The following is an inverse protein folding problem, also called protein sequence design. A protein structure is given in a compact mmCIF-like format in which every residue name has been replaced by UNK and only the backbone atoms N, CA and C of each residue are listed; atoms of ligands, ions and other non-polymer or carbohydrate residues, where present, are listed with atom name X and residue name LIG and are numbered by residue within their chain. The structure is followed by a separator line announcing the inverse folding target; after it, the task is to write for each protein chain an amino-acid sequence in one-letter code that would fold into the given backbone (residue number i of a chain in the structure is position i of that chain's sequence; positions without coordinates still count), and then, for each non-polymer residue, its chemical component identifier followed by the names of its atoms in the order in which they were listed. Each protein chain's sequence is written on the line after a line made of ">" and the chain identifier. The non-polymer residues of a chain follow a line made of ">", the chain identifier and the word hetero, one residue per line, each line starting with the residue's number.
data_IF_064889636308
#
_entry.id   IF_064889636308
#
_cell.length_a   1.000
_cell.length_b   1.000
_cell.length_c   1.000
_cell.angle_alpha   90.00
_cell.angle_beta   90.00
_cell.angle_gamma   90.00
#
_symmetry.space_group_name_H-M   'P 1'
#
loop_
_entity.id
_entity.type
_entity.pdbx_description
1 polymer ?
#
# COMPACT_ATOMS: atom_id res chain seq x y z
N UNK A 1 -39.15 -10.69 -24.97
CA UNK A 1 -37.65 -11.11 -25.81
C UNK A 1 -36.25 -9.71 -25.47
N UNK A 2 -36.49 -8.86 -25.68
CA UNK A 2 -35.54 -7.30 -25.10
C UNK A 2 -35.44 -7.89 -23.66
N UNK A 3 -35.85 -7.71 -22.74
CA UNK A 3 -35.40 -8.24 -21.33
C UNK A 3 -34.67 -9.29 -21.18
N UNK A 4 -35.06 -10.62 -21.89
CA UNK A 4 -34.40 -11.54 -21.82
C UNK A 4 -32.85 -12.06 -21.64
N UNK A 5 -32.77 -11.23 -22.72
CA UNK A 5 -31.25 -10.98 -23.95
C UNK A 5 -30.14 -9.69 -23.21
N UNK A 6 -31.26 -8.65 -22.94
CA UNK A 6 -29.93 -7.75 -21.81
C UNK A 6 -29.90 -7.50 -20.63
N UNK A 7 -30.65 -8.49 -19.64
CA UNK A 7 -29.96 -8.90 -18.25
C UNK A 7 -28.95 -9.95 -18.18
N UNK A 8 -28.64 -11.11 -19.04
CA UNK A 8 -27.35 -11.39 -18.89
C UNK A 8 -26.45 -10.96 -19.26
N UNK A 9 -26.27 -10.14 -20.07
CA UNK A 9 -24.98 -8.89 -20.91
C UNK A 9 -25.05 -7.94 -19.84
N UNK A 10 -25.73 -6.97 -18.66
CA UNK A 10 -25.15 -6.63 -17.52
C UNK A 10 -24.61 -7.32 -16.42
N UNK A 11 -25.15 -8.54 -16.77
CA UNK A 11 -24.70 -9.08 -15.35
C UNK A 11 -23.03 -9.28 -15.64
N UNK A 12 -22.30 -9.88 -17.16
CA UNK A 12 -21.65 -9.54 -17.92
C UNK A 12 -20.45 -8.30 -17.33
N UNK A 13 -21.51 -7.46 -18.03
CA UNK A 13 -20.83 -5.68 -17.79
C UNK A 13 -20.49 -5.56 -16.58
N UNK A 14 -21.31 -5.68 -16.06
CA UNK A 14 -21.02 -5.18 -14.67
C UNK A 14 -20.01 -6.16 -13.88
N UNK A 15 -19.62 -7.17 -13.66
CA UNK A 15 -18.37 -7.93 -13.38
C UNK A 15 -17.67 -7.86 -13.81
N UNK A 16 -17.27 -7.22 -15.33
CA UNK A 16 -16.11 -6.80 -15.96
C UNK A 16 -15.77 -5.43 -15.74
N UNK A 17 -16.39 -5.16 -15.66
CA UNK A 17 -16.39 -3.72 -15.17
C UNK A 17 -15.70 -3.14 -13.44
N UNK A 18 -16.36 -3.95 -12.66
CA UNK A 18 -15.88 -4.07 -11.24
C UNK A 18 -14.94 -4.76 -11.34
N UNK A 19 -13.95 -6.32 -11.47
CA UNK A 19 -12.57 -6.58 -12.19
C UNK A 19 -11.76 -5.35 -12.78
N UNK A 20 -12.47 -4.55 -13.90
CA UNK A 20 -11.30 -3.48 -14.37
C UNK A 20 -11.23 -2.73 -13.38
N UNK A 21 -12.10 -1.85 -12.46
CA UNK A 21 -12.14 -0.94 -11.41
C UNK A 21 -11.12 -1.68 -10.47
N UNK A 22 -11.41 -2.47 -10.11
CA UNK A 22 -10.45 -3.02 -8.61
C UNK A 22 -8.93 -2.54 -9.58
N UNK A 23 -8.73 -3.01 -10.70
CA UNK A 23 -7.59 -2.96 -10.85
C UNK A 23 -6.82 -1.96 -11.36
N UNK A 24 -7.84 -0.51 -11.45
CA UNK A 24 -7.14 0.66 -11.42
C UNK A 24 -6.72 1.17 -10.24
N UNK A 25 -8.08 0.90 -9.34
CA UNK A 25 -8.19 1.22 -7.92
C UNK A 25 -6.80 1.17 -7.51
N UNK A 26 -5.93 -0.11 -7.77
CA UNK A 26 -4.53 -0.07 -7.06
C UNK A 26 -3.51 0.77 -7.88
N UNK A 27 -3.80 1.20 -8.71
CA UNK A 27 -3.14 2.27 -9.66
C UNK A 27 -3.09 3.55 -8.87
N UNK A 28 -4.38 4.09 -8.75
CA UNK A 28 -4.96 4.99 -8.57
C UNK A 28 -4.72 5.67 -6.64
N UNK A 29 -4.40 4.19 -5.97
CA UNK A 29 -3.73 4.00 -4.66
C UNK A 29 -2.20 4.79 -4.33
N UNK A 30 -1.41 3.91 -6.10
CA UNK A 30 0.26 4.62 -5.82
C UNK A 30 0.53 6.31 -6.49
N UNK A 31 -1.30 6.52 -6.91
CA UNK A 31 -1.09 8.21 -7.21
C UNK A 31 -0.98 9.22 -6.53
N UNK A 32 0.31 10.13 -6.92
CA UNK A 32 1.10 11.60 -6.33
C UNK A 32 0.30 12.64 -6.38
N UNK A 33 -1.06 12.34 -7.64
CA UNK A 33 -1.72 13.98 -7.71
C UNK A 33 -3.36 13.63 -7.32
N UNK A 34 -3.37 12.40 -6.89
CA UNK A 34 -5.24 11.88 -6.78
C UNK A 34 -5.17 12.11 -5.28
N UNK A 35 -6.11 12.46 -5.13
CA UNK A 35 -6.50 12.63 -3.21
C UNK A 35 -7.76 11.76 -2.77
N UNK A 36 -7.91 11.28 -1.35
CA UNK A 36 -8.81 10.73 -0.85
C UNK A 36 -10.64 10.78 -1.97
N UNK A 37 -10.62 12.34 -1.95
CA UNK A 37 -11.85 12.66 -2.93
C UNK A 37 -12.20 11.68 -3.90
N UNK A 38 -11.14 11.64 -4.51
CA UNK A 38 -11.13 11.33 -6.38
C UNK A 38 -11.13 9.25 -5.52
N UNK A 39 -10.60 8.53 -4.97
CA UNK A 39 -10.68 7.56 -4.45
C UNK A 39 -12.21 7.01 -3.49
N UNK A 40 -12.68 8.24 -3.14
CA UNK A 40 -14.02 7.86 -2.68
C UNK A 40 -15.04 7.63 -3.86
N UNK A 41 -14.98 8.34 -4.85
CA UNK A 41 -15.75 8.34 -6.27
C UNK A 41 -15.68 7.34 -7.13
N UNK A 42 -14.32 6.79 -7.12
CA UNK A 42 -13.45 5.35 -7.58
C UNK A 42 -14.21 4.14 -6.97
N UNK A 43 -14.60 4.37 -5.26
CA UNK A 43 -14.83 3.79 -4.66
C UNK A 43 -16.78 3.17 -4.74
N UNK A 44 -17.29 4.17 -4.72
CA UNK A 44 -18.52 4.28 -5.04
C UNK A 44 -18.76 4.11 -6.59
N UNK A 45 -17.89 4.02 -7.47
CA UNK A 45 -18.11 3.57 -8.82
C UNK A 45 -18.09 1.95 -8.94
N UNK A 46 -17.06 1.24 -7.88
CA UNK A 46 -17.16 -0.20 -8.02
C UNK A 46 -18.26 -0.52 -7.00
N UNK A 47 -18.99 0.01 -6.13
CA UNK A 47 -20.10 -0.21 -5.30
C UNK A 47 -21.32 -0.69 -6.39
N UNK A 48 -21.30 0.93 -7.12
CA UNK A 48 -22.67 0.62 -8.11
C UNK A 48 -22.69 -0.26 -8.79
N UNK A 49 -21.12 -0.94 -9.35
CA UNK A 49 -21.22 -2.42 -10.33
C UNK A 49 -21.21 -3.57 -9.13
N UNK A 50 -21.24 -3.33 -8.33
CA UNK A 50 -21.87 -4.83 -7.39
C UNK A 50 -23.20 -4.40 -7.12
N UNK A 51 -23.82 -3.55 -7.13
CA UNK A 51 -25.17 -3.11 -6.54
C UNK A 51 -25.61 -3.47 -8.00
N UNK A 52 -25.35 -3.24 -8.82
CA UNK A 52 -26.03 -3.84 -10.50
C UNK A 52 -26.16 -5.34 -10.54
N UNK A 53 -24.86 -6.02 -9.90
CA UNK A 53 -24.77 -7.23 -9.78
C UNK A 53 -25.57 -8.12 -9.07
N UNK A 54 -26.04 -7.15 -7.62
CA UNK A 54 -27.14 -8.15 -6.67
C UNK A 54 -28.13 -7.82 -7.29
N UNK A 55 -29.01 -7.12 -8.24
CA UNK A 55 -30.41 -6.69 -8.31
C UNK A 55 -30.38 -7.49 -9.12
N UNK A 56 -28.89 -8.20 -9.94
CA UNK A 56 -29.03 -9.31 -10.81
C UNK A 56 -29.24 -10.44 -10.29
N UNK A 57 -28.55 -10.70 -9.38
CA UNK A 57 -29.04 -12.34 -8.78
C UNK A 57 -28.64 -13.37 -9.66
N UNK A 58 -29.02 -14.23 -10.04
CA UNK A 58 -28.96 -15.44 -10.41
C UNK A 58 -28.23 -15.90 -11.51
N UNK A 59 -28.34 -14.35 -12.50
CA UNK A 59 -27.70 -13.95 -13.65
C UNK A 59 -26.37 -13.82 -13.38
N UNK A 60 -25.75 -12.98 -12.58
CA UNK A 60 -24.46 -12.76 -11.81
C UNK A 60 -24.10 -13.82 -11.24
N UNK A 61 -24.90 -14.91 -10.57
CA UNK A 61 -24.05 -16.02 -10.43
C UNK A 61 -23.50 -17.04 -10.74
N UNK A 62 -24.83 -17.08 -11.85
CA UNK A 62 -24.60 -18.06 -13.26
C UNK A 62 -23.68 -18.02 -13.94
N UNK A 63 -23.46 -16.88 -14.46
CA UNK A 63 -21.75 -16.14 -15.02
C UNK A 63 -20.66 -16.17 -14.29
N UNK A 64 -20.89 -15.65 -13.06
CA UNK A 64 -19.51 -16.00 -12.23
C UNK A 64 -19.15 -17.75 -11.82
N UNK A 65 -19.76 -18.08 -11.75
CA UNK A 65 -19.79 -20.12 -11.65
C UNK A 65 -19.28 -20.21 -12.86
N UNK A 66 -19.31 -19.91 -14.18
CA UNK A 66 -19.25 -20.34 -15.23
C UNK A 66 -17.53 -19.78 -15.38
N UNK A 67 -17.37 -18.07 -14.85
CA UNK A 67 -15.71 -17.81 -15.08
C UNK A 67 -14.85 -18.90 -14.30
N UNK A 68 -15.68 -19.31 -13.39
CA UNK A 68 -14.54 -19.95 -11.91
C UNK A 68 -14.15 -21.34 -12.83
N UNK A 69 -14.73 -22.06 -13.74
CA UNK A 69 -14.26 -22.53 -14.86
C UNK A 69 -12.87 -22.12 -15.64
N UNK A 70 -12.46 -20.87 -15.84
CA UNK A 70 -11.24 -20.86 -16.40
C UNK A 70 -10.69 -19.89 -15.50
N UNK A 71 -9.17 -19.74 -15.79
CA UNK A 71 -8.29 -18.72 -15.35
C UNK A 71 -8.70 -17.84 -14.99
N UNK A 72 -8.88 -17.05 -13.59
CA UNK A 72 -9.36 -16.02 -13.14
C UNK A 72 -8.21 -14.98 -13.45
N UNK A 73 -7.92 -13.53 -14.09
CA UNK A 73 -7.51 -12.39 -13.76
C UNK A 73 -7.48 -12.65 -11.72
N UNK A 74 -6.74 -11.47 -11.25
CA UNK A 74 -7.05 -10.93 -9.86
C UNK A 74 -8.48 -9.65 -10.20
N UNK A 75 -8.79 -8.93 -11.42
CA UNK A 75 -9.86 -8.20 -11.00
C UNK A 75 -11.20 -8.93 -11.17
N UNK A 76 -11.14 -10.49 -11.86
CA UNK A 76 -12.35 -11.27 -12.03
C UNK A 76 -12.32 -12.04 -10.48
N UNK A 77 -11.67 -12.44 -10.31
CA UNK A 77 -11.05 -12.84 -8.61
C UNK A 77 -11.70 -12.22 -7.87
N UNK A 78 -11.50 -10.53 -7.39
CA UNK A 78 -11.79 -9.47 -6.53
C UNK A 78 -13.50 -9.31 -6.94
N UNK A 79 -14.19 -9.24 -8.09
CA UNK A 79 -15.14 -9.32 -8.61
C UNK A 79 -16.05 -10.79 -8.11
N UNK A 80 -15.56 -11.46 -8.12
CA UNK A 80 -15.99 -12.55 -7.88
C UNK A 80 -16.56 -13.27 -6.30
N UNK A 81 -15.55 -12.93 -5.56
CA UNK A 81 -15.06 -13.16 -4.51
C UNK A 81 -16.50 -12.12 -3.32
N UNK A 82 -16.18 -10.42 -3.98
CA UNK A 82 -16.73 -9.80 -3.23
C UNK A 82 -18.56 -9.76 -3.71
N UNK A 83 -19.15 -10.57 -5.09
CA UNK A 83 -19.92 -10.36 -5.25
C UNK A 83 -20.71 -11.56 -4.42
N UNK A 84 -19.38 -13.14 -4.17
CA UNK A 84 -20.08 -13.88 -3.55
C UNK A 84 -20.67 -13.62 -1.96
N UNK A 85 -19.59 -12.58 -1.17
CA UNK A 85 -19.73 -12.14 -0.15
C UNK A 85 -20.98 -11.17 0.47
N UNK A 86 -21.42 -10.59 -0.82
CA UNK A 86 -22.44 -9.93 -0.54
C UNK A 86 -23.55 -10.55 -0.84
N UNK A 87 -23.81 -11.58 -1.38
CA UNK A 87 -25.30 -12.11 -1.56
C UNK A 87 -25.17 -13.34 -0.38
N UNK A 88 -23.90 -14.03 -0.26
CA UNK A 88 -23.69 -15.14 1.26
C UNK A 88 -24.27 -16.63 -0.21
N UNK A 89 -23.13 -16.23 -1.33
CA UNK A 89 -23.14 -17.35 -2.03
C UNK A 89 -21.54 -18.01 -1.69
N UNK A 90 -21.75 -19.13 -0.85
CA UNK A 90 -20.86 -19.97 -0.66
C UNK A 90 -19.73 -20.51 -1.70
N UNK A 91 -20.50 -21.23 -2.50
CA UNK A 91 -19.90 -21.90 -3.52
C UNK A 91 -18.84 -21.06 -4.56
N UNK A 92 -19.31 -19.46 -4.62
CA UNK A 92 -18.57 -18.96 -5.23
C UNK A 92 -16.89 -18.48 -4.63
N UNK A 93 -17.57 -18.37 -3.49
CA UNK A 93 -16.38 -18.11 -2.37
C UNK A 93 -15.36 -19.17 -2.12
N UNK A 94 -15.56 -20.51 -1.72
CA UNK A 94 -14.92 -21.47 -1.56
C UNK A 94 -14.33 -21.74 -2.68
N UNK A 95 -14.51 -21.07 -4.10
CA UNK A 95 -13.92 -21.57 -5.04
C UNK A 95 -12.78 -20.68 -5.45
N UNK A 96 -13.29 -19.51 -4.63
CA UNK A 96 -12.15 -18.07 -4.95
C UNK A 96 -11.33 -18.45 -3.81
N UNK A 97 -11.87 -19.41 -2.81
CA UNK A 97 -10.41 -19.36 -1.33
C UNK A 97 -9.90 -20.74 -2.02
N UNK A 98 -10.28 -21.73 -2.71
CA UNK A 98 -9.38 -22.56 -3.26
C UNK A 98 -8.75 -22.44 -4.25
N UNK A 99 -8.80 -21.44 -5.25
CA UNK A 99 -7.71 -20.94 -5.86
C UNK A 99 -6.96 -20.08 -5.75
N UNK A 100 -7.03 -19.48 -4.28
CA UNK A 100 -6.29 -18.93 -4.16
C UNK A 100 -5.27 -19.83 -2.92
N UNK A 101 -5.46 -20.98 -2.53
CA UNK A 101 -4.84 -21.70 -2.00
C UNK A 101 -3.51 -22.37 -3.02
N UNK A 102 -4.46 -22.68 -4.15
CA UNK A 102 -3.50 -23.41 -5.55
C UNK A 102 -2.79 -22.17 -5.98
N UNK A 103 -3.20 -20.80 -6.44
CA UNK A 103 -2.30 -19.75 -6.93
C UNK A 103 -1.80 -18.68 -5.28
N UNK A 104 -0.67 -19.07 -4.62
CA UNK A 104 -0.45 -18.12 -3.75
C UNK A 104 -0.93 -16.72 -3.98
N UNK A 105 -0.59 -16.10 -5.46
CA UNK A 105 -0.58 -14.68 -5.88
C UNK A 105 -1.67 -14.41 -5.70
N UNK A 106 -2.63 -15.35 -6.00
CA UNK A 106 -4.37 -14.48 -5.85
C UNK A 106 -4.64 -13.74 -4.22
N UNK A 107 -3.49 -14.83 -3.52
CA UNK A 107 -4.50 -14.32 -1.92
C UNK A 107 -3.92 -12.99 -1.34
N UNK A 108 -3.59 -12.11 -1.87
CA UNK A 108 -3.63 -10.65 -2.05
C UNK A 108 -4.82 -9.94 -2.27
N UNK A 109 -5.26 -10.52 -3.16
CA UNK A 109 -6.71 -9.78 -3.70
C UNK A 109 -7.85 -10.42 -2.92
N UNK A 110 -7.63 -11.47 -2.24
CA UNK A 110 -8.72 -11.96 -0.95
C UNK A 110 -8.64 -11.16 0.33
N UNK A 111 -7.73 -10.70 0.40
CA UNK A 111 -7.50 -9.59 1.27
C UNK A 111 -7.37 -8.65 1.06
N UNK A 112 -7.50 -8.26 0.09
CA UNK A 112 -8.48 -7.06 -0.23
C UNK A 112 -10.15 -7.10 -0.35
N UNK A 113 -10.39 -8.51 -0.77
CA UNK A 113 -11.66 -8.71 -0.47
C UNK A 113 -12.72 -8.63 0.28
N UNK A 114 -11.42 -8.94 1.68
CA UNK A 114 -11.65 -8.87 3.18
C UNK A 114 -11.76 -7.62 3.34
N UNK A 115 -11.33 -6.27 3.34
CA UNK A 115 -11.82 -5.15 3.03
C UNK A 115 -12.70 -4.40 2.93
N UNK A 116 -13.51 -5.36 2.16
CA UNK A 116 -14.43 -5.05 0.98
C UNK A 116 -16.04 -5.30 1.54
N UNK A 117 -15.44 -6.80 2.53
CA UNK A 117 -16.78 -7.57 2.51
C UNK A 117 -18.13 -6.99 3.75
N UNK A 118 -19.31 -6.95 3.27
CA UNK A 118 -19.87 -6.69 4.87
C UNK A 118 -19.46 -7.61 5.94
N UNK A 119 -19.53 -6.45 7.16
CA UNK A 119 -19.82 -6.76 8.59
C UNK A 119 -20.71 -8.20 8.67
N UNK A 120 -22.00 -7.91 8.13
CA UNK A 120 -22.72 -8.96 8.39
C UNK A 120 -22.85 -9.99 7.69
N UNK A 121 -21.53 -10.11 6.59
CA UNK A 121 -22.07 -11.59 5.79
C UNK A 121 -21.74 -12.74 6.71
N UNK A 122 -22.86 -13.53 6.48
CA UNK A 122 -22.65 -14.82 6.81
C UNK A 122 -21.32 -15.50 6.23
N UNK A 123 -20.61 -15.23 5.39
CA UNK A 123 -19.46 -15.92 4.68
C UNK A 123 -18.36 -15.38 5.62
N UNK A 124 -17.75 -14.52 6.78
CA UNK A 124 -16.93 -14.65 7.46
C UNK A 124 -16.22 -15.56 8.13
N UNK A 125 -16.80 -16.75 8.64
CA UNK A 125 -16.70 -17.63 8.92
C UNK A 125 -15.62 -18.74 8.19
N UNK A 126 -16.12 -18.67 6.35
CA UNK A 126 -15.36 -19.29 5.60
C UNK A 126 -14.39 -18.68 5.11
N UNK A 127 -14.60 -16.80 5.60
CA UNK A 127 -12.92 -16.27 4.71
C UNK A 127 -11.91 -16.30 6.06
N UNK A 128 -12.06 -16.41 7.49
CA UNK A 128 -11.44 -16.67 8.34
C UNK A 128 -10.95 -18.09 8.52
N UNK A 129 -11.06 -19.30 7.71
CA UNK A 129 -10.90 -20.32 7.31
C UNK A 129 -9.43 -20.30 7.47
N UNK A 130 -9.01 -19.61 6.19
CA UNK A 130 -7.69 -19.30 5.66
C UNK A 130 -6.67 -18.33 7.42
N UNK A 131 -5.90 -19.14 7.70
CA UNK A 131 -4.65 -17.89 8.56
C UNK A 131 -4.30 -17.13 8.31
N UNK A 132 -4.29 -16.88 7.30
CA UNK A 132 -3.08 -15.50 6.36
C UNK A 132 -4.46 -14.42 6.94
N UNK A 133 -5.90 -14.85 5.88
CA UNK A 133 -6.58 -14.19 6.00
C UNK A 133 -7.41 -13.48 7.58
N UNK A 134 -6.90 -14.44 8.14
CA UNK A 134 -7.53 -13.84 9.93
C UNK A 134 -6.68 -13.39 10.45
N UNK A 135 -5.21 -13.39 10.13
CA UNK A 135 -4.29 -12.54 10.70
C UNK A 135 -4.77 -11.00 10.12
N UNK A 136 -4.50 -11.04 9.00
CA UNK A 136 -4.79 -9.43 8.27
C UNK A 136 -5.93 -9.20 8.53
N UNK A 137 -7.19 -9.69 8.95
CA UNK A 137 -8.22 -9.24 9.58
C UNK A 137 -8.32 -8.91 10.77
N UNK A 138 -7.59 -9.57 11.37
CA UNK A 138 -7.74 -8.81 13.20
C UNK A 138 -6.79 -7.86 13.26
N UNK A 139 -6.09 -7.34 12.28
CA UNK A 139 -5.32 -5.76 12.30
C UNK A 139 -6.23 -4.86 11.68
N UNK A 140 -6.88 -5.11 10.26
CA UNK A 140 -7.29 -4.33 9.15
C UNK A 140 -8.63 -3.78 9.62
N UNK A 141 -9.51 -4.87 10.26
CA UNK A 141 -10.86 -5.09 10.22
C UNK A 141 -11.15 -4.82 12.20
N UNK A 142 -10.94 -3.87 12.51
CA UNK A 142 -11.44 -3.61 14.41
C UNK A 142 -12.66 -4.20 14.51
N UNK A 143 -13.81 -4.14 13.85
CA UNK A 143 -14.77 -5.02 13.96
C UNK A 143 -15.42 -6.22 14.39
N UNK A 144 -14.12 -6.94 13.85
CA UNK A 144 -14.28 -8.15 13.84
C UNK A 144 -12.91 -8.72 14.50
N UNK A 145 -12.48 -8.15 15.10
CA UNK A 145 -11.31 -8.56 15.79
C UNK A 145 -11.53 -9.45 17.27
N UNK A 146 -12.81 -9.29 17.81
CA UNK A 146 -12.82 -10.80 18.67
C UNK A 146 -13.09 -11.61 18.48
N UNK A 147 -13.17 -12.24 16.74
CA UNK A 147 -13.27 -12.96 16.06
C UNK A 147 -12.32 -14.37 16.28
N UNK A 148 -11.45 -13.63 16.18
CA UNK A 148 -9.84 -14.16 15.83
C UNK A 148 -9.11 -14.92 16.80
N UNK A 149 -8.87 -16.20 16.42
CA UNK A 149 -8.42 -16.95 17.68
C UNK A 149 -7.35 -17.92 16.47
N UNK A 150 -5.94 -18.37 17.05
CA UNK A 150 -4.79 -19.10 16.76
C UNK A 150 -4.52 -20.15 17.62
N UNK A 151 -4.22 -21.13 16.95
CA UNK A 151 -3.77 -22.48 17.59
C UNK A 151 -2.45 -22.44 17.42
N UNK A 152 -1.33 -23.19 17.98
CA UNK A 152 -0.12 -23.08 18.39
C UNK A 152 0.51 -23.56 17.01
N UNK A 153 -0.76 -24.55 16.11
CA UNK A 153 0.19 -25.23 14.76
C UNK A 153 0.25 -24.41 13.87
N UNK A 154 -0.94 -23.22 13.30
CA UNK A 154 -1.38 -22.22 12.64
C UNK A 154 -0.44 -21.08 12.87
N UNK A 155 -0.44 -20.90 13.99
CA UNK A 155 0.76 -19.91 14.86
C UNK A 155 2.51 -20.40 13.52
N UNK A 156 2.99 -21.70 14.06
CA UNK A 156 4.31 -22.31 13.61
C UNK A 156 3.90 -22.20 12.16
N UNK A 157 2.99 -22.53 11.96
CA UNK A 157 2.27 -22.92 10.08
C UNK A 157 2.78 -21.70 9.25
N UNK A 158 2.20 -20.27 9.83
CA UNK A 158 2.59 -19.24 9.11
C UNK A 158 3.83 -18.35 9.20
N UNK A 159 4.25 -18.69 10.46
CA UNK A 159 6.07 -18.37 10.57
C UNK A 159 6.50 -19.37 9.55
N UNK A 160 6.48 -20.06 9.37
CA UNK A 160 7.33 -21.42 8.64
C UNK A 160 6.73 -21.12 6.85
N UNK A 161 5.78 -20.55 6.56
CA UNK A 161 5.52 -20.38 5.41
C UNK A 161 5.84 -18.79 5.19
N UNK A 162 6.03 -17.87 6.50
CA UNK A 162 6.46 -16.74 5.91
C UNK A 162 5.45 -15.80 5.76
N UNK A 163 4.19 -15.85 5.31
CA UNK A 163 3.17 -14.93 5.04
C UNK A 163 2.58 -14.09 5.87
N UNK A 164 2.23 -13.26 5.64
CA UNK A 164 1.57 -12.75 6.68
C UNK A 164 2.00 -12.50 8.23
N UNK A 165 3.21 -12.86 8.85
CA UNK A 165 3.96 -13.16 10.00
C UNK A 165 3.49 -11.36 10.90
N UNK A 166 3.77 -10.53 10.18
CA UNK A 166 4.17 -9.22 11.04
C UNK A 166 2.56 -9.00 11.41
N UNK A 167 1.37 -9.40 10.52
CA UNK A 167 0.13 -9.15 11.07
C UNK A 167 -0.33 -9.94 12.18
N UNK A 168 0.21 -11.55 12.33
CA UNK A 168 0.24 -12.54 13.27
C UNK A 168 0.50 -12.27 14.35
N UNK A 169 2.01 -11.76 14.62
CA UNK A 169 2.74 -11.01 15.54
C UNK A 169 2.25 -9.58 16.23
N UNK A 170 1.78 -9.11 15.50
CA UNK A 170 0.77 -7.88 15.98
C UNK A 170 -0.63 -7.82 16.57
N UNK A 171 -1.36 -9.03 15.99
CA UNK A 171 -2.70 -9.32 16.80
C UNK A 171 -2.14 -10.20 18.39
N UNK A 172 -1.03 -11.08 17.98
CA UNK A 172 -0.41 -11.77 19.71
C UNK A 172 0.24 -10.58 20.46
N UNK A 173 0.61 -9.87 20.18
CA UNK A 173 1.01 -8.56 20.62
C UNK A 173 -0.04 -7.98 21.35
N UNK A 174 -1.03 -7.37 20.69
CA UNK A 174 -2.17 -6.61 20.91
C UNK A 174 -3.12 -7.74 22.03
N UNK A 175 -3.05 -9.35 21.51
CA UNK A 175 -3.96 -9.71 22.52
C UNK A 175 -3.17 -10.15 24.03
N UNK A 176 -1.84 -9.52 24.19
CA UNK A 176 -1.02 -10.19 25.39
C UNK A 176 -1.14 -11.66 25.17
N UNK A 177 -0.65 -11.91 24.17
CA UNK A 177 -0.68 -13.41 24.23
C UNK A 177 0.91 -13.82 25.18
N UNK A 178 0.95 -15.23 25.21
CA UNK A 178 2.70 -15.21 26.07
C UNK A 178 3.32 -16.33 24.66
N UNK A 179 2.57 -16.21 23.55
CA UNK A 179 3.63 -16.68 22.54
C UNK A 179 3.76 -15.86 22.04
N UNK A 180 3.47 -14.25 21.87
CA UNK A 180 4.04 -13.19 21.02
C UNK A 180 5.48 -13.53 21.28
N UNK A 181 6.46 -13.49 21.90
CA UNK A 181 8.20 -13.06 22.52
C UNK A 181 8.27 -14.67 21.78
N UNK A 182 7.87 -15.62 22.31
CA UNK A 182 9.11 -16.81 21.50
C UNK A 182 8.57 -17.06 19.54
N UNK A 183 7.58 -16.40 19.02
CA UNK A 183 7.07 -16.27 18.30
C UNK A 183 7.95 -15.12 17.34
N UNK A 184 8.01 -13.65 17.85
CA UNK A 184 8.97 -12.89 17.58
C UNK A 184 10.87 -13.15 17.57
N UNK A 185 11.38 -14.17 18.74
CA UNK A 185 12.84 -14.66 18.77
C UNK A 185 12.80 -15.66 17.69
N UNK A 186 11.98 -16.23 17.33
CA UNK A 186 11.94 -17.42 16.31
C UNK A 186 12.01 -16.60 14.86
N UNK A 187 11.71 -15.22 15.11
CA UNK A 187 11.05 -14.65 13.58
C UNK A 187 12.19 -14.40 13.30
N UNK A 188 13.29 -13.42 14.34
CA UNK A 188 14.63 -13.02 14.50
C UNK A 188 15.89 -13.69 14.25
N UNK A 189 15.66 -15.05 14.87
CA UNK A 189 16.20 -15.64 14.47
C UNK A 189 16.41 -16.71 13.15
N UNK A 190 15.41 -16.18 12.58
CA UNK A 190 15.35 -17.17 10.96
C UNK A 190 16.77 -17.29 10.28
N UNK A 191 17.28 -16.24 10.18
CA UNK A 191 17.81 -15.98 9.09
C UNK A 191 17.69 -15.86 7.62
N UNK A 192 16.19 -14.98 7.83
CA UNK A 192 15.58 -15.22 6.95
C UNK A 192 14.92 -13.57 6.41
N UNK A 193 15.22 -12.05 5.83
CA UNK A 193 15.74 -11.68 5.46
C UNK A 193 14.27 -10.85 5.18
N UNK A 194 13.49 -11.19 4.57
CA UNK A 194 11.62 -10.95 4.73
C UNK A 194 11.30 -11.15 5.98
N UNK A 195 11.12 -12.14 6.50
CA UNK A 195 10.87 -12.45 8.08
C UNK A 195 11.42 -11.92 8.85
N UNK A 196 12.25 -11.34 8.90
CA UNK A 196 13.14 -10.22 9.81
C UNK A 196 12.44 -8.99 9.89
N UNK A 197 12.32 -8.46 8.54
CA UNK A 197 11.22 -7.37 8.17
C UNK A 197 10.03 -7.17 8.59
N UNK A 198 9.27 -8.28 8.52
CA UNK A 198 8.00 -8.82 9.06
C UNK A 198 7.82 -8.74 10.49
N UNK A 199 9.22 -9.26 11.35
CA UNK A 199 9.47 -8.93 12.78
C UNK A 199 9.12 -7.21 13.18
N UNK A 200 10.25 -6.85 12.54
CA UNK A 200 10.92 -5.60 12.92
C UNK A 200 9.49 -4.59 12.69
N UNK A 201 8.27 -4.51 11.42
CA UNK A 201 7.12 -4.15 11.06
C UNK A 201 6.03 -4.13 12.34
N UNK A 202 5.81 -5.63 12.83
CA UNK A 202 5.19 -5.62 13.90
C UNK A 202 5.15 -5.20 14.92
N UNK A 203 6.60 -5.24 15.32
CA UNK A 203 7.12 -4.41 16.94
C UNK A 203 6.66 -2.71 16.49
N UNK A 204 7.15 -2.39 15.23
CA UNK A 204 6.79 -0.68 15.29
C UNK A 204 5.10 -0.49 15.13
N UNK A 205 4.29 -1.55 14.60
CA UNK A 205 3.13 -1.36 14.63
C UNK A 205 2.43 -1.44 15.57
N UNK A 206 2.68 -1.87 16.86
CA UNK A 206 2.58 -2.40 18.03
C UNK A 206 2.07 -1.61 19.76
N UNK A 207 2.35 0.27 19.17
CA UNK A 207 2.40 1.12 19.73
C UNK A 207 1.79 1.22 21.09
N UNK A 208 2.12 1.38 22.44
CA UNK A 208 2.73 1.55 23.08
C UNK A 208 3.68 0.09 24.14
N UNK A 209 3.00 -0.87 23.38
CA UNK A 209 3.42 -2.10 24.73
C UNK A 209 4.87 -3.03 24.66
N UNK A 210 5.08 -2.10 23.79
CA UNK A 210 6.71 -2.98 23.15
C UNK A 210 8.02 -2.42 23.10
N UNK A 211 8.35 -1.02 24.02
CA UNK A 211 9.24 -0.26 23.90
C UNK A 211 10.64 -1.45 24.33
N UNK A 212 10.76 -1.99 24.95
CA UNK A 212 11.81 -3.41 25.17
C UNK A 212 12.45 -3.95 23.62
N UNK A 213 11.01 -4.06 22.60
CA UNK A 213 11.77 -4.98 21.48
C UNK A 213 11.91 -3.75 20.26
N UNK A 214 11.92 -2.51 20.77
CA UNK A 214 11.74 -1.51 19.30
C UNK A 214 13.42 -1.40 19.41
N UNK A 215 14.18 -1.27 20.44
CA UNK A 215 15.51 -1.40 19.88
C UNK A 215 16.12 -2.27 19.22
N UNK A 216 15.78 -3.73 19.26
CA UNK A 216 15.91 -4.76 18.31
C UNK A 216 15.67 -4.68 17.21
N UNK A 217 14.78 -4.27 17.20
CA UNK A 217 13.53 -4.13 15.58
C UNK A 217 14.64 -2.97 14.71
N UNK A 218 14.68 -1.89 15.24
CA UNK A 218 15.66 -0.81 15.06
C UNK A 218 17.20 -1.54 14.26
N UNK A 219 17.72 -2.73 15.32
CA UNK A 219 19.19 -2.80 15.25
C UNK A 219 19.45 -4.00 13.80
N UNK A 220 17.84 -4.80 13.72
CA UNK A 220 17.26 -5.61 12.25
C UNK A 220 17.69 -4.53 11.36
N UNK A 221 16.54 -3.29 11.29
CA UNK A 221 16.06 -2.85 10.12
C UNK A 221 17.44 -1.88 9.86
N UNK A 222 18.58 -1.22 10.52
CA UNK A 222 19.89 -0.92 10.18
C UNK A 222 20.76 -1.55 9.65
N UNK A 223 21.03 -3.10 9.78
CA UNK A 223 21.55 -4.45 9.59
C UNK A 223 20.78 -4.40 7.97
N UNK A 224 19.53 -5.13 7.88
CA UNK A 224 18.94 -5.15 6.55
C UNK A 224 18.76 -4.21 5.40
N UNK A 225 19.10 -2.61 5.93
CA UNK A 225 19.53 -1.41 5.38
C UNK A 225 20.53 -1.21 4.62
N UNK A 226 21.34 -2.67 4.89
CA UNK A 226 22.65 -2.62 3.84
C UNK A 226 22.75 -4.11 3.16
N UNK A 227 21.41 -4.41 2.75
CA UNK A 227 21.10 -6.38 2.37
C UNK A 227 21.45 -5.85 0.49
N UNK A 228 21.90 -6.67 0.35
CA UNK A 228 21.97 -6.59 -0.82
C UNK A 228 21.48 -6.87 -1.82
N UNK A 229 19.73 -7.20 -1.23
CA UNK A 229 18.51 -7.22 -2.14
C UNK A 229 17.78 -5.95 -1.86
N UNK A 230 17.67 -5.45 -3.65
CA UNK A 230 17.30 -4.23 -3.28
C UNK A 230 15.85 -3.94 -2.53
N UNK A 231 14.84 -4.85 -2.83
CA UNK A 231 13.77 -4.89 -1.87
C UNK A 231 13.78 -4.88 -0.75
N UNK A 232 14.90 -5.99 0.20
CA UNK A 232 14.74 -6.07 1.60
C UNK A 232 15.50 -4.80 2.00
N UNK A 233 16.54 -4.00 1.21
CA UNK A 233 17.43 -2.37 1.50
C UNK A 233 16.45 -1.57 1.55
N UNK A 234 15.51 -1.25 0.39
CA UNK A 234 14.48 -0.31 0.26
C UNK A 234 13.14 -0.48 1.53
N UNK A 235 12.61 -1.65 1.93
CA UNK A 235 12.02 -1.48 2.66
C UNK A 235 12.62 -1.10 4.17
N UNK A 236 13.59 -1.98 4.53
CA UNK A 236 14.04 -1.46 5.83
C UNK A 236 14.46 0.03 5.58
N UNK A 237 15.28 0.53 5.19
CA UNK A 237 15.25 2.43 5.03
C UNK A 237 14.27 2.76 4.95
N UNK A 238 12.79 2.59 4.29
CA UNK A 238 12.13 3.01 4.75
C UNK A 238 10.85 3.46 5.80
N UNK A 239 11.05 2.10 6.57
CA UNK A 239 10.82 2.29 8.12
C UNK A 239 11.61 2.38 9.06
N UNK A 240 12.47 2.54 8.66
CA UNK A 240 13.70 3.38 9.71
C UNK A 240 13.20 4.87 9.20
N UNK A 241 13.33 5.51 8.40
CA UNK A 241 12.86 6.82 8.03
C UNK A 241 11.18 7.03 8.47
N UNK A 242 10.59 6.31 8.58
CA UNK A 242 8.95 6.59 9.02
C UNK A 242 8.87 6.10 11.04
N UNK A 243 9.80 5.59 11.47
CA UNK A 243 9.67 5.46 12.93
C UNK A 243 10.63 6.60 13.53
N UNK A 244 10.38 7.49 13.12
CA UNK A 244 10.88 9.02 13.86
C UNK A 244 11.21 8.37 15.23
N UNK A 245 11.33 7.24 15.87
CA UNK A 245 11.38 7.10 17.65
C UNK A 245 13.31 6.20 17.59
N UNK A 246 13.48 7.06 17.97
CA UNK A 246 14.76 6.64 18.89
C UNK A 246 16.37 6.70 17.66
N UNK A 247 15.98 7.03 16.75
CA UNK A 247 17.36 7.06 16.11
C UNK A 247 17.92 8.76 16.14
N UNK A 248 19.53 8.53 16.32
CA UNK A 248 20.00 9.40 16.46
C UNK A 248 20.27 10.05 14.79
N UNK A 249 20.07 11.62 14.99
CA UNK A 249 20.33 12.12 13.58
C UNK A 249 21.67 11.53 12.35
N UNK A 250 22.48 11.16 13.45
CA UNK A 250 24.06 10.63 12.49
C UNK A 250 23.46 9.15 11.48
N UNK A 251 22.87 8.41 12.23
CA UNK A 251 22.12 7.03 11.65
C UNK A 251 21.64 7.52 10.59
N UNK A 252 20.51 8.40 10.54
CA UNK A 252 19.94 8.62 9.59
C UNK A 252 20.53 9.42 8.25
N UNK A 253 21.56 9.94 8.62
CA UNK A 253 22.14 10.88 7.63
C UNK A 253 22.55 9.66 6.99
N UNK A 254 23.73 8.72 7.44
CA UNK A 254 24.28 7.49 6.72
C UNK A 254 23.17 7.05 5.36
N UNK A 255 21.76 6.99 6.21
CA UNK A 255 21.20 6.28 5.00
C UNK A 255 20.58 7.48 3.90
N UNK A 256 20.60 8.57 3.72
CA UNK A 256 20.91 9.92 2.84
C UNK A 256 22.00 10.28 2.58
N UNK A 257 23.15 9.63 2.91
CA UNK A 257 24.24 10.46 2.67
C UNK A 257 25.03 9.98 0.91
N UNK A 258 25.86 9.91 0.76
CA UNK A 258 26.53 8.81 -0.86
C UNK A 258 26.53 7.73 -0.89
N UNK A 259 25.89 6.85 -1.42
CA UNK A 259 25.94 5.62 -1.41
C UNK A 259 25.81 4.81 -2.88
N UNK A 260 26.02 3.99 -3.29
CA UNK A 260 26.03 3.35 -4.60
C UNK A 260 24.40 3.73 -5.70
N UNK A 261 23.68 3.67 -4.29
CA UNK A 261 21.95 3.44 -4.82
C UNK A 261 21.54 4.51 -5.03
N UNK A 262 22.04 5.57 -6.50
CA UNK A 262 21.04 6.73 -6.22
C UNK A 262 19.62 7.28 -6.01
N UNK A 263 19.00 6.27 -6.65
CA UNK A 263 17.25 6.23 -6.68
C UNK A 263 16.44 5.59 -4.79
N UNK A 264 17.27 5.10 -4.56
CA UNK A 264 17.22 4.47 -2.59
C UNK A 264 17.51 6.11 -1.72
N UNK A 265 18.35 7.02 -2.46
CA UNK A 265 18.96 8.29 -1.64
C UNK A 265 17.73 9.44 -1.94
N UNK A 266 17.36 9.48 -3.56
CA UNK A 266 16.48 10.11 -3.53
C UNK A 266 15.29 10.28 -2.95
N UNK A 267 14.69 9.07 -2.78
CA UNK A 267 13.38 8.47 -1.73
C UNK A 267 13.34 8.69 -0.68
N UNK A 268 14.92 8.41 0.10
CA UNK A 268 15.35 8.46 1.25
C UNK A 268 15.08 9.84 2.00
N UNK A 269 15.50 10.71 1.21
CA UNK A 269 15.85 12.18 1.34
C UNK A 269 14.02 12.85 1.54
N UNK A 270 13.00 11.90 0.54
CA UNK A 270 11.65 12.24 0.73
C UNK A 270 11.30 11.59 2.23
N UNK A 271 11.72 10.55 1.95
CA UNK A 271 11.02 9.38 3.18
C UNK A 271 11.29 10.25 4.62
N UNK A 272 12.72 10.90 4.53
CA UNK A 272 12.90 11.33 5.99
C UNK A 272 11.82 12.52 6.14
N UNK A 273 11.43 13.09 5.45
CA UNK A 273 10.40 14.46 5.42
C UNK A 273 11.44 16.06 5.69
N UNK A 274 12.66 15.64 5.83
CA UNK A 274 13.23 17.13 6.44
C UNK A 274 13.50 17.91 4.90
N UNK A 275 13.31 19.02 4.86
CA UNK A 275 13.33 20.07 4.28
C UNK A 275 14.95 20.53 4.24
N UNK A 276 15.59 20.25 5.00
CA UNK A 276 17.34 20.52 4.37
C UNK A 276 18.08 19.80 3.19
N UNK A 277 17.08 18.61 3.01
CA UNK A 277 17.14 17.87 1.67
C UNK A 277 16.94 18.86 0.40
N UNK A 278 16.05 19.45 0.12
CA UNK A 278 15.41 20.13 -0.96
C UNK A 278 16.09 20.62 -1.82
N UNK A 279 17.40 21.42 -1.34
CA UNK A 279 18.99 22.10 -2.49
C UNK A 279 19.57 20.77 -3.02
N UNK A 280 19.46 19.92 -2.05
CA UNK A 280 20.19 18.33 -2.88
C UNK A 280 19.19 17.59 -3.53
N UNK A 281 18.00 17.67 -3.31
CA UNK A 281 16.83 17.09 -4.83
C UNK A 281 16.88 17.76 -5.63
N UNK A 282 16.92 19.46 -5.92
CA UNK A 282 16.78 20.08 -6.99
C UNK A 282 18.09 19.66 -7.79
N UNK A 283 19.51 19.47 -7.54
CA UNK A 283 20.16 18.61 -8.29
C UNK A 283 19.82 18.18 -9.51
N UNK A 284 18.90 17.18 -8.80
CA UNK A 284 18.50 16.15 -9.69
C UNK A 284 17.65 16.32 -11.05
N UNK A 285 16.65 17.42 -10.68
CA UNK A 285 16.04 17.79 -11.69
C UNK A 285 16.33 18.61 -13.18
N UNK A 286 17.64 18.41 -13.31
CA UNK A 286 18.45 18.86 -14.79
C UNK A 286 18.73 17.12 -15.32
N UNK A 287 18.82 15.92 -14.18
CA UNK A 287 18.72 14.69 -14.47
C UNK A 287 17.58 14.22 -15.21
N UNK A 288 17.64 13.50 -16.41
CA UNK A 288 16.37 12.95 -16.87
C UNK A 288 15.97 11.30 -16.41
N UNK A 289 16.70 10.85 -15.69
CA UNK A 289 16.33 9.74 -15.03
C UNK A 289 16.46 9.85 -13.99
N UNK A 290 16.64 10.97 -12.88
CA UNK A 290 16.50 10.95 -11.59
C UNK A 290 15.25 12.61 -11.32
N UNK A 291 15.10 13.08 -12.48
CA UNK A 291 14.20 14.62 -12.16
C UNK A 291 13.09 14.14 -11.75
N UNK A 292 12.23 13.24 -12.41
CA UNK A 292 10.53 12.72 -12.19
C UNK A 292 10.64 12.11 -10.16
N UNK A 293 11.65 11.69 -10.36
CA UNK A 293 11.75 10.63 -8.74
C UNK A 293 12.09 11.83 -7.79
N UNK A 294 13.07 12.65 -8.49
CA UNK A 294 13.11 13.82 -7.14
C UNK A 294 12.00 14.52 -6.81
N UNK A 295 11.08 15.09 -7.92
CA UNK A 295 9.87 15.24 -7.63
C UNK A 295 8.65 14.74 -6.99
N UNK A 296 8.83 13.16 -6.82
CA UNK A 296 8.41 12.56 -5.64
C UNK A 296 8.58 13.05 -4.31
N UNK A 297 9.48 12.75 -4.21
CA UNK A 297 10.11 13.50 -2.82
C UNK A 297 10.50 14.82 -2.46
N UNK A 298 10.19 15.63 -3.32
CA UNK A 298 9.61 17.19 -3.05
C UNK A 298 8.03 17.46 -2.49
N UNK A 299 7.58 16.49 -3.48
CA UNK A 299 6.36 16.08 -3.05
C UNK A 299 6.06 15.80 -2.05
N UNK A 300 6.52 14.44 -1.14
CA UNK A 300 6.47 14.27 -0.22
C UNK A 300 6.75 15.14 1.14
N UNK A 301 8.17 16.30 0.72
CA UNK A 301 8.30 17.09 1.99
C UNK A 301 7.31 18.09 2.01
N UNK A 302 7.31 19.02 0.65
CA UNK A 302 6.42 20.18 0.77
C UNK A 302 4.73 19.97 0.00
N UNK A 303 3.99 19.12 -0.09
CA UNK A 303 2.83 18.88 -0.51
C UNK A 303 2.95 19.77 -1.27
N UNK A 304 3.71 20.34 -2.56
CA UNK A 304 3.64 21.12 -3.45
C UNK A 304 3.91 20.23 -4.74
N UNK A 305 2.61 20.32 -5.69
CA UNK A 305 2.71 19.56 -7.09
C UNK A 305 3.18 21.16 -7.95
N UNK A 306 4.17 20.40 -9.10
CA UNK A 306 4.38 20.83 -10.21
C UNK A 306 3.07 21.69 -10.94
N UNK A 307 2.16 20.67 -11.03
CA UNK A 307 0.97 20.75 -12.08
C UNK A 307 0.01 22.03 -11.04
N UNK A 308 0.45 22.29 -10.14
CA UNK A 308 -1.03 22.96 -9.19
C UNK A 308 0.09 24.47 -8.96
N UNK A 309 1.72 24.22 -8.74
CA UNK A 309 1.98 25.73 -8.13
C UNK A 309 3.10 26.02 -9.16
N UNK A 310 3.00 25.50 -10.66
CA UNK A 310 3.56 26.59 -11.11
C UNK A 310 4.72 26.29 -11.86
N UNK A 311 5.43 25.18 -11.42
CA UNK A 311 7.16 24.44 -11.80
C UNK A 311 7.08 23.28 -12.78
N UNK A 312 5.79 23.09 -13.58
CA UNK A 312 6.04 21.76 -14.43
C UNK A 312 6.57 22.60 -15.28
N UNK A 313 7.40 21.81 -15.92
CA UNK A 313 7.98 21.81 -17.56
C UNK A 313 7.24 22.72 -18.54
N UNK A 314 7.15 23.33 -19.37
CA UNK A 314 6.35 23.50 -20.75
C UNK A 314 6.66 22.69 -21.16
N UNK A 315 5.85 22.39 -22.46
CA UNK A 315 5.64 21.07 -23.08
C UNK A 315 6.30 21.56 -24.36
N UNK A 316 6.30 22.93 -24.72
CA UNK A 316 7.41 23.02 -25.68
C UNK A 316 9.09 22.57 -25.61
N UNK A 317 9.46 22.04 -24.62
CA UNK A 317 10.62 21.72 -24.46
C UNK A 317 10.97 20.07 -24.99
N UNK A 318 9.81 19.13 -25.09
CA UNK A 318 9.73 17.80 -25.08
C UNK A 318 10.42 16.99 -26.52
N UNK A 319 11.54 17.45 -26.23
CA UNK A 319 12.36 16.30 -27.38
C UNK A 319 12.43 14.93 -26.71
N UNK A 320 11.48 14.28 -26.98
CA UNK A 320 11.75 12.76 -26.68
C UNK A 320 12.29 12.83 -27.75
N UNK A 321 13.05 11.57 -27.38
CA UNK A 321 14.20 10.60 -27.95
C UNK A 321 12.81 9.73 -27.71
N UNK A 322 12.13 9.43 -29.43
CA UNK A 322 11.31 8.35 -29.10
C UNK A 322 12.09 7.30 -29.10
N UNK A 323 12.02 6.13 -28.43
CA UNK A 323 12.77 4.67 -28.87
C UNK A 323 13.21 4.45 -30.00
N UNK A 324 14.52 4.04 -30.59
CA UNK A 324 14.81 4.16 -31.75
C UNK A 324 14.16 3.15 -32.72
N UNK A 325 13.12 3.07 -33.81
CA UNK A 325 12.30 1.95 -33.87
C UNK A 325 12.92 0.89 -34.63
N UNK A 326 14.34 0.82 -35.12
CA UNK A 326 15.00 -0.48 -35.42
C UNK A 326 15.22 -1.07 -33.66
N UNK A 327 15.07 -0.80 -32.63
CA UNK A 327 15.43 -1.24 -31.44
C UNK A 327 14.02 -2.62 -31.20
N UNK A 328 14.35 -3.86 -31.41
CA UNK A 328 13.81 -5.13 -30.94
C UNK A 328 13.34 -5.15 -29.34
N UNK A 329 13.81 -4.35 -28.52
CA UNK A 329 13.57 -4.29 -27.21
C UNK A 329 12.28 -3.75 -26.74
N UNK A 330 12.05 -4.29 -26.06
CA UNK A 330 10.25 -3.66 -25.39
C UNK A 330 11.57 -2.83 -24.37
N UNK A 331 10.83 -1.51 -24.64
CA UNK A 331 11.16 -0.30 -23.26
C UNK A 331 11.06 -1.18 -22.31
N UNK A 332 11.85 -0.96 -21.19
CA UNK A 332 11.63 -0.54 -19.45
C UNK A 332 10.44 -0.15 -19.34
N UNK A 333 9.22 -0.01 -18.46
CA UNK A 333 8.26 0.53 -17.97
C UNK A 333 8.91 1.91 -16.94
N UNK A 334 9.47 2.57 -17.23
CA UNK A 334 9.18 3.89 -16.42
C UNK A 334 8.51 3.80 -15.08
N UNK A 335 9.04 3.57 -14.11
CA UNK A 335 8.29 3.75 -12.77
C UNK A 335 7.58 4.65 -12.41
N UNK A 336 7.93 6.14 -13.21
CA UNK A 336 7.97 7.46 -12.46
C UNK A 336 6.57 8.02 -13.77
N UNK A 337 6.37 6.74 -14.83
CA UNK A 337 4.75 7.20 -15.25
C UNK A 337 3.95 8.17 -15.03
N UNK A 338 3.58 9.18 -15.72
CA UNK A 338 2.85 10.01 -15.29
C UNK A 338 3.26 11.96 -14.27
N UNK A 339 4.26 11.29 -13.96
CA UNK A 339 4.70 12.56 -13.25
C UNK A 339 5.07 13.54 -14.33
N UNK A 340 4.94 14.56 -13.92
CA UNK A 340 5.18 15.99 -14.46
C UNK A 340 6.71 16.14 -14.58
N UNK A 341 7.04 16.52 -15.56
CA UNK A 341 9.03 17.21 -15.41
C UNK A 341 8.79 18.19 -14.87
N UNK A 342 9.55 18.66 -14.21
CA UNK A 342 9.93 19.71 -13.57
C UNK A 342 10.73 20.80 -14.30
N UNK A 343 10.58 22.00 -13.56
CA UNK A 343 11.65 22.99 -13.77
C UNK A 343 12.38 23.25 -12.70
N UNK A 344 13.43 23.58 -13.28
CA UNK A 344 14.55 23.51 -11.62
C UNK A 344 14.35 25.48 -11.36
N UNK A 345 14.41 26.31 -12.25
CA UNK A 345 14.51 27.36 -12.21
C UNK A 345 12.93 28.00 -10.98
N UNK A 346 11.59 27.74 -11.86
CA UNK A 346 10.31 27.60 -11.24
C UNK A 346 10.40 27.36 -9.76
N UNK A 347 10.61 26.10 -9.86
CA UNK A 347 10.58 25.61 -8.27
C UNK A 347 11.50 26.01 -7.47
N UNK A 348 12.89 26.51 -7.90
CA UNK A 348 13.80 27.67 -7.25
C UNK A 348 12.94 28.89 -6.70
N UNK A 349 12.13 29.35 -7.53
CA UNK A 349 11.95 30.18 -7.36
C UNK A 349 10.34 30.35 -6.07
N UNK A 350 9.91 29.23 -6.59
CA UNK A 350 8.94 28.77 -5.49
C UNK A 350 9.34 28.21 -4.11
N UNK A 351 10.11 28.01 -4.12
CA UNK A 351 11.25 27.25 -2.53
C UNK A 351 11.78 28.36 -1.56
N UNK A 352 12.24 29.61 -2.67
CA UNK A 352 12.65 30.59 -2.14
C UNK A 352 11.76 31.96 -0.81
N UNK A 353 10.28 31.43 -1.49
CA UNK A 353 8.60 32.44 -1.40
C UNK A 353 8.35 31.28 -0.11
N UNK A 354 7.95 29.95 -0.47
CA UNK A 354 7.72 28.76 0.43
C UNK A 354 8.33 28.33 1.58
N UNK A 355 9.48 28.17 1.18
CA UNK A 355 10.91 27.35 2.10
C UNK A 355 11.11 28.31 4.01
N UNK A 356 10.82 29.29 4.09
CA UNK A 356 10.44 29.75 5.45
C UNK A 356 9.94 29.93 6.09
N UNK A 357 8.56 28.92 5.62
CA UNK A 357 7.17 27.89 6.24
C UNK A 357 7.88 26.66 6.66
N UNK A 358 9.32 26.40 6.54
CA UNK A 358 10.43 24.66 6.66
C UNK A 358 10.82 24.84 7.77
N UNK A 359 10.63 24.71 9.30
CA UNK A 359 11.56 24.34 10.03
C UNK A 359 12.79 23.64 9.72
N UNK A 360 14.09 23.85 9.53
CA UNK A 360 14.90 23.04 8.76
C UNK A 360 15.60 21.45 9.52
N UNK A 361 15.56 21.46 10.87
CA UNK A 361 15.58 19.56 11.61
C UNK A 361 14.05 19.61 11.55
N UNK A 362 13.29 19.84 10.96
CA UNK A 362 11.99 19.40 11.77
C UNK A 362 10.92 18.66 10.65
N UNK A 363 10.62 17.26 10.60
CA UNK A 363 9.84 16.73 9.74
C UNK A 363 8.90 17.31 9.12
N UNK A 364 8.68 16.64 7.74
CA UNK A 364 7.13 16.99 7.23
C UNK A 364 7.01 16.18 6.19
N UNK A 365 5.25 16.04 6.05
CA UNK A 365 4.61 14.79 5.19
C UNK A 365 3.81 15.75 4.38
N UNK A 366 3.82 15.75 3.13
CA UNK A 366 2.95 17.08 2.04
C UNK A 366 2.75 18.21 3.16
N UNK A 367 3.74 19.01 2.90
CA UNK A 367 3.69 20.25 3.88
C UNK A 367 3.26 20.51 5.15
N UNK A 368 2.95 19.13 5.70
CA UNK A 368 2.34 19.00 7.38
C UNK A 368 3.64 18.75 8.32
N UNK A 369 3.27 18.87 9.41
CA UNK A 369 4.43 18.50 10.72
C UNK A 369 4.19 17.12 10.89
N UNK A 370 4.62 16.32 11.13
CA UNK A 370 4.70 15.04 11.57
C UNK A 370 3.81 15.10 12.94
N UNK A 371 3.47 15.69 13.32
CA UNK A 371 2.81 15.22 14.80
C UNK A 371 1.36 14.56 14.48
N UNK A 372 0.60 14.55 15.01
CA UNK A 372 -0.54 13.33 15.54
C UNK A 372 -1.55 14.09 14.54
N UNK A 373 -1.92 15.37 14.36
CA UNK A 373 -2.69 16.17 14.09
C UNK A 373 -2.38 16.51 12.86
N UNK A 374 -0.89 16.70 12.24
CA UNK A 374 -0.01 16.68 11.48
C UNK A 374 -0.69 15.31 9.94
N UNK A 375 -0.11 14.82 10.56
CA UNK A 375 0.07 12.95 9.94
C UNK A 375 -2.36 13.08 9.52
N UNK A 376 -2.32 13.24 10.67
CA UNK A 376 -3.98 13.17 10.47
C UNK A 376 -4.49 13.83 9.36
N UNK A 377 -4.21 15.43 9.09
CA UNK A 377 -4.60 15.90 7.90
C UNK A 377 -3.70 15.64 6.55
N UNK A 378 -2.81 14.86 6.53
CA UNK A 378 -2.25 14.20 5.23
C UNK A 378 -3.47 13.11 4.95
N UNK A 379 -3.95 11.95 6.04
CA UNK A 379 -4.76 10.99 5.63
C UNK A 379 -5.78 11.54 5.03
N UNK A 380 -6.29 12.73 5.63
CA UNK A 380 -7.89 13.16 5.52
C UNK A 380 -7.60 14.37 3.88
N UNK A 381 -6.53 14.72 3.53
CA UNK A 381 -6.44 15.98 2.26
C UNK A 381 -4.77 15.58 1.35
N UNK A 382 -4.51 14.64 1.92
CA UNK A 382 -2.68 14.69 0.93
C UNK A 382 -3.39 13.84 0.06
N UNK A 383 -2.01 13.47 -0.79
CA UNK A 383 -1.76 12.94 -1.57
C UNK A 383 -1.98 11.00 -1.54
N UNK A 384 -2.64 10.46 -2.39
CA UNK A 384 -2.91 8.69 -1.96
C UNK A 384 -1.76 8.17 -1.58
N UNK A 385 -0.81 7.93 -2.46
CA UNK A 385 0.85 7.36 -2.49
C UNK A 385 1.51 7.75 -0.93
N UNK A 386 1.00 9.11 -0.14
CA UNK A 386 2.03 9.22 1.05
C UNK A 386 0.98 9.18 1.81
N UNK A 387 -0.35 8.91 2.00
CA UNK A 387 -1.43 7.73 3.06
C UNK A 387 -0.40 6.71 4.00
N UNK A 388 0.22 5.68 3.24
CA UNK A 388 0.55 4.80 3.66
C UNK A 388 2.02 5.12 4.56
N UNK A 389 2.75 6.53 4.26
CA UNK A 389 3.51 6.43 5.35
C UNK A 389 3.34 7.54 6.60
N UNK A 390 2.05 8.22 5.96
CA UNK A 390 1.65 8.85 7.53
C UNK A 390 1.14 8.03 8.52
N UNK A 391 0.66 6.71 8.12
CA UNK A 391 -0.10 5.59 8.61
C UNK A 391 1.14 4.66 9.69
N UNK A 392 2.42 4.73 8.84
CA UNK A 392 4.06 4.05 9.36
C UNK A 392 4.40 5.08 10.20
N UNK A 393 4.19 6.33 10.03
CA UNK A 393 4.58 7.23 11.27
C UNK A 393 4.07 7.45 12.77
N UNK A 394 2.51 6.53 12.33
CA UNK A 394 1.46 7.01 13.35
C UNK A 394 1.64 5.14 14.37
N UNK A 395 3.07 3.99 13.38
CA UNK A 395 2.53 3.16 13.93
C UNK A 395 1.54 2.08 13.45
N UNK A 396 1.07 2.32 12.41
CA UNK A 396 -0.22 1.88 12.32
C UNK A 396 0.24 1.17 10.84
N UNK A 397 -0.33 0.11 10.08
CA UNK A 397 -0.48 -0.44 8.85
C UNK A 397 -1.09 0.10 7.66
N UNK A 398 0.01 0.21 6.72
CA UNK A 398 -0.40 1.11 5.83
C UNK A 398 -1.60 0.32 4.67
N UNK A 399 -1.68 -0.67 5.07
CA UNK A 399 -2.84 -1.23 4.52
C UNK A 399 -4.12 -0.89 4.61
N UNK A 400 -4.05 -0.33 5.80
CA UNK A 400 -5.93 0.53 6.24
C UNK A 400 -5.63 1.57 5.37
N UNK A 401 -4.64 2.49 4.75
CA UNK A 401 -5.31 2.93 3.38
C UNK A 401 -6.08 2.98 2.24
N UNK A 402 -5.57 0.91 1.92
CA UNK A 402 -6.19 0.70 0.53
C UNK A 402 -7.90 0.06 1.17
N UNK A 403 -8.32 0.13 2.48
CA UNK A 403 -9.92 0.15 2.70
C UNK A 403 -10.79 0.93 1.95
N UNK A 404 -11.79 0.08 1.64
CA UNK A 404 -12.72 1.16 1.23
C UNK A 404 -12.98 2.35 1.64
N UNK A 405 -13.21 3.57 1.42
CA UNK A 405 -13.61 4.80 2.23
C UNK A 405 -14.70 4.83 2.71
N UNK A 406 -16.15 3.91 2.21
CA UNK A 406 -17.62 3.94 2.59
C UNK A 406 -17.51 2.25 2.37
N UNK A 407 -18.54 1.90 3.57
CA UNK A 407 -18.94 0.57 3.68
C UNK A 407 -19.90 0.11 2.56
N UNK A 408 -19.62 -0.90 1.91
CA UNK A 408 -20.16 -1.63 1.62
C UNK A 408 -22.22 -1.22 1.38
N UNK A 409 -22.49 -1.01 2.97
CA UNK A 409 -23.89 -0.99 3.54
C UNK A 409 -24.12 0.61 4.26
N UNK A 410 -23.08 1.66 3.64
CA UNK A 410 -23.62 2.91 4.03
C UNK A 410 -24.38 3.49 3.21
#
# INVERSE_FOLDING_TARGET
>A
MLSQTVRPLLAEQYADMLAQNHRMRGVLLSSHSHTLGDLTRFDQRMLKCLKGMTLLKGLSSAYLRGQLQEPLSAGELFATALFAASTDDEFLLSGCIGLSQALPRLLPVLLSVAGWMPAQSALWPLMLSLPACRAYVAVVRSDLAASVAFSQQEIQTLIEQGRYVDFLLNFLCRSTSPLFVPALETVFSSGRDELILQGCRAVLCSHPLTDEHTGTAIRHLVQLAHSERDDIRLHAVRSLLTCQAGLPHSELSVLTEEGPDTRLRIQAMGWSGLPGYIPSLLTYFDSPEYARLSVLSVIAITGSLPEQDGWLRKRDDDIYSPASPDSADIPARDPEQGVGWPERAAFADWWRTQGENFAHNTPYLCGQLTSPEGLNRVLRQGYLNLRPLALMRMGIFPERTALPVESPNG
#
